data_IF_933877907161
#
_entry.id   IF_933877907161
#
_cell.length_a   1.000
_cell.length_b   1.000
_cell.length_c   1.000
_cell.angle_alpha   90.00
_cell.angle_beta   90.00
_cell.angle_gamma   90.00
#
_symmetry.space_group_name_H-M   'P 1'
#
loop_
_entity.id
_entity.type
_entity.pdbx_description
1 polymer ?
#
# COMPACT_ATOMS: atom_id res chain seq x y z
N UNK A 1 19.39 -16.18 1.66
CA UNK A 1 20.11 -15.67 0.88
C UNK A 1 20.02 -15.76 -1.01
N UNK A 2 20.60 -15.10 -1.83
CA UNK A 2 20.16 -15.22 -2.85
C UNK A 2 21.66 -16.23 -3.43
N UNK A 3 20.94 -17.10 -4.36
CA UNK A 3 22.42 -18.37 -4.47
C UNK A 3 22.89 -17.41 -5.31
N UNK A 4 24.66 -17.89 -5.74
CA UNK A 4 25.59 -17.13 -6.34
C UNK A 4 25.65 -16.75 -7.46
N UNK A 5 25.08 -18.27 -8.19
CA UNK A 5 24.56 -18.05 -9.77
C UNK A 5 23.53 -17.49 -10.04
N UNK A 6 22.46 -16.58 -9.02
CA UNK A 6 21.66 -16.13 -9.95
C UNK A 6 21.88 -14.57 -9.33
N UNK A 7 23.12 -14.05 -8.74
CA UNK A 7 23.34 -12.85 -8.13
C UNK A 7 23.60 -12.35 -9.51
N UNK A 8 24.35 -12.54 -10.86
CA UNK A 8 24.77 -11.87 -11.73
C UNK A 8 23.26 -11.46 -12.37
N UNK A 9 22.23 -12.15 -12.58
CA UNK A 9 20.76 -11.23 -12.92
C UNK A 9 20.28 -10.06 -12.10
N UNK A 10 20.71 -10.15 -11.26
CA UNK A 10 20.02 -8.67 -10.09
C UNK A 10 21.32 -7.75 -9.88
N UNK A 11 22.00 -7.63 -11.40
CA UNK A 11 23.21 -6.55 -11.57
C UNK A 11 22.21 -5.03 -11.74
N UNK A 12 23.21 -4.17 -11.30
CA UNK A 12 22.56 -2.65 -11.34
C UNK A 12 23.83 -1.55 -11.45
N UNK A 13 23.62 -0.59 -12.19
CA UNK A 13 24.16 0.35 -12.32
C UNK A 13 24.20 1.82 -11.55
N UNK A 14 25.35 2.16 -11.14
CA UNK A 14 25.39 3.16 -9.96
C UNK A 14 26.93 4.09 -10.54
N UNK A 15 26.41 5.54 -10.02
CA UNK A 15 27.10 6.53 -9.93
C UNK A 15 28.03 6.35 -8.94
N UNK A 16 29.30 6.22 -8.89
CA UNK A 16 30.33 6.73 -7.97
C UNK A 16 30.48 7.94 -7.54
N UNK A 17 29.80 9.22 -8.15
CA UNK A 17 29.94 10.66 -8.21
C UNK A 17 28.73 11.41 -9.00
N UNK A 18 27.58 11.01 -8.22
CA UNK A 18 26.21 11.89 -8.61
C UNK A 18 26.41 12.93 -9.21
N UNK A 19 26.97 13.55 -8.92
CA UNK A 19 27.32 15.41 -10.00
C UNK A 19 27.92 15.48 -10.92
N UNK A 20 28.35 13.78 -11.16
CA UNK A 20 29.15 13.68 -12.75
C UNK A 20 28.09 13.31 -13.62
N UNK A 21 28.04 13.13 -14.47
CA UNK A 21 28.00 12.86 -16.36
C UNK A 21 28.08 11.17 -16.51
N UNK A 22 27.05 10.10 -16.69
CA UNK A 22 27.30 8.76 -16.82
C UNK A 22 28.93 8.02 -17.95
N UNK A 23 30.08 8.24 -16.93
CA UNK A 23 30.63 7.93 -17.85
C UNK A 23 31.64 6.68 -17.72
N UNK A 24 32.29 5.71 -18.35
CA UNK A 24 32.93 4.42 -17.80
C UNK A 24 33.90 4.49 -16.30
N UNK A 25 34.09 5.50 -16.56
CA UNK A 25 35.11 5.90 -14.96
C UNK A 25 34.36 5.81 -14.06
N UNK A 26 33.21 6.93 -14.15
CA UNK A 26 32.13 7.12 -13.02
C UNK A 26 31.00 5.89 -13.02
N UNK A 27 30.91 4.97 -13.57
CA UNK A 27 29.87 3.73 -13.45
C UNK A 27 30.91 2.90 -12.49
N UNK A 28 29.98 2.28 -11.98
CA UNK A 28 29.98 0.99 -11.03
C UNK A 28 28.75 0.11 -11.03
N UNK A 29 29.49 -1.14 -11.05
CA UNK A 29 27.94 -2.30 -11.55
C UNK A 29 28.17 -3.16 -9.64
N UNK A 30 26.76 -2.65 -9.38
CA UNK A 30 26.57 -3.74 -7.46
C UNK A 30 26.06 -4.57 -8.45
N UNK A 31 25.49 -5.97 -7.62
CA UNK A 31 24.80 -7.08 -7.59
C UNK A 31 24.28 -7.36 -6.23
N UNK A 32 22.89 -7.87 -6.33
CA UNK A 32 22.75 -7.78 -4.97
C UNK A 32 22.88 -9.52 -4.42
N UNK A 33 23.20 -9.22 -3.10
CA UNK A 33 23.54 -10.69 -2.24
C UNK A 33 22.09 -11.38 -1.59
N UNK A 34 20.75 -10.75 -1.32
CA UNK A 34 20.12 -10.83 -1.18
C UNK A 34 18.61 -10.88 -2.46
N UNK A 35 18.13 -11.07 -1.51
CA UNK A 35 16.39 -11.39 -2.46
C UNK A 35 15.66 -9.80 -2.46
N UNK A 36 15.72 -9.17 -3.51
CA UNK A 36 15.12 -7.69 -3.57
C UNK A 36 13.88 -7.46 -3.97
N UNK A 37 13.17 -6.26 -3.49
CA UNK A 37 12.33 -6.04 -3.93
C UNK A 37 12.02 -5.69 -5.48
N UNK A 38 10.97 -5.93 -5.72
CA UNK A 38 10.90 -5.78 -7.49
C UNK A 38 10.95 -7.18 -8.51
N UNK A 39 11.56 -8.11 -8.40
CA UNK A 39 11.73 -9.21 -8.44
C UNK A 39 10.27 -10.20 -8.27
N UNK A 40 9.69 -10.52 -9.69
CA UNK A 40 8.41 -11.41 -9.75
C UNK A 40 8.20 -12.19 -8.50
N UNK A 41 9.92 -13.04 -8.03
CA UNK A 41 9.68 -14.52 -7.47
C UNK A 41 10.05 -14.04 -5.90
N UNK A 42 10.59 -12.49 -5.51
CA UNK A 42 10.59 -11.83 -3.86
C UNK A 42 9.75 -12.28 -3.25
N UNK A 43 7.94 -11.59 -3.58
CA UNK A 43 6.97 -12.15 -2.70
C UNK A 43 6.43 -13.65 -2.59
N UNK A 44 6.81 -14.58 -3.31
CA UNK A 44 6.87 -16.19 -2.96
C UNK A 44 7.78 -16.33 -2.36
N UNK A 45 9.27 -16.24 -2.40
CA UNK A 45 10.13 -16.26 -1.69
C UNK A 45 9.81 -15.78 0.06
N UNK A 46 9.44 -14.95 0.26
CA UNK A 46 9.41 -14.31 1.18
C UNK A 46 7.84 -14.81 2.07
N UNK A 47 7.36 -14.95 1.70
CA UNK A 47 6.06 -15.94 2.03
C UNK A 47 6.13 -16.74 2.38
N UNK A 48 6.69 -18.03 1.30
CA UNK A 48 6.87 -19.00 1.80
C UNK A 48 8.12 -19.15 3.10
N UNK A 49 9.01 -19.15 3.41
CA UNK A 49 9.97 -18.10 4.20
C UNK A 49 9.15 -17.70 5.81
N UNK A 50 8.34 -17.35 5.67
CA UNK A 50 7.29 -16.70 7.08
C UNK A 50 6.29 -17.70 7.19
N UNK A 51 5.77 -18.44 6.24
CA UNK A 51 4.97 -19.49 6.30
C UNK A 51 5.52 -20.74 6.86
N UNK A 52 6.64 -20.93 6.46
CA UNK A 52 7.30 -22.21 7.20
C UNK A 52 7.64 -22.02 8.29
N UNK A 53 8.34 -20.88 8.90
CA UNK A 53 8.60 -20.16 10.17
C UNK A 53 7.65 -20.44 10.94
N UNK A 54 6.21 -19.93 10.58
CA UNK A 54 5.29 -19.82 11.52
C UNK A 54 4.84 -20.78 11.53
N UNK A 55 4.67 -22.16 10.93
CA UNK A 55 3.94 -23.12 10.64
C UNK A 55 4.87 -23.86 11.83
N UNK A 56 5.96 -23.85 12.21
CA UNK A 56 6.83 -24.71 12.99
C UNK A 56 7.30 -23.95 13.65
N UNK A 57 6.81 -23.09 14.19
CA UNK A 57 7.03 -22.46 15.76
C UNK A 57 5.69 -23.02 16.42
N UNK A 58 5.70 -23.46 17.94
CA UNK A 58 4.93 -24.11 18.61
C UNK A 58 3.86 -23.29 19.69
N UNK A 59 3.40 -22.00 19.23
CA UNK A 59 2.68 -20.93 19.60
C UNK A 59 1.58 -20.88 19.11
N UNK A 60 0.50 -20.65 19.80
CA UNK A 60 -1.20 -20.40 19.04
C UNK A 60 -1.12 -19.25 18.06
N UNK A 61 -0.29 -17.98 19.05
CA UNK A 61 0.04 -16.47 18.24
C UNK A 61 0.75 -16.97 17.04
N UNK A 62 1.46 -17.82 16.52
CA UNK A 62 1.97 -17.73 15.76
C UNK A 62 1.18 -18.44 14.03
N UNK A 63 0.07 -19.13 14.77
CA UNK A 63 -0.52 -19.66 13.32
C UNK A 63 -1.96 -18.35 13.09
N UNK A 64 -2.00 -17.44 14.16
CA UNK A 64 -3.04 -16.39 14.21
C UNK A 64 -2.18 -15.48 12.93
N UNK A 65 -0.67 -15.07 13.25
CA UNK A 65 0.21 -14.35 13.15
C UNK A 65 -0.16 -15.08 11.58
N UNK A 66 -0.07 -16.19 11.38
CA UNK A 66 0.15 -16.53 9.91
C UNK A 66 -0.95 -16.56 9.03
N UNK A 67 -2.07 -16.57 9.29
CA UNK A 67 -3.29 -16.09 8.92
C UNK A 67 -3.73 -14.82 8.76
N UNK A 68 -3.27 -14.03 9.46
CA UNK A 68 -3.43 -12.59 9.40
C UNK A 68 -1.61 -11.64 8.90
N UNK A 69 -1.34 -12.39 8.03
CA UNK A 69 -0.35 -12.13 7.27
C UNK A 69 -0.62 -11.87 6.08
N UNK A 70 -0.54 -10.58 5.29
CA UNK A 70 0.21 -10.37 3.90
C UNK A 70 1.19 -9.87 3.30
N UNK A 71 1.59 -10.66 2.46
CA UNK A 71 3.24 -10.66 1.86
C UNK A 71 3.98 -10.23 3.35
N UNK A 72 4.29 -8.27 4.03
CA UNK A 72 5.24 -7.95 4.77
C UNK A 72 4.34 -7.76 5.51
N UNK A 73 2.79 -7.81 5.80
CA UNK A 73 2.14 -6.89 6.63
C UNK A 73 1.82 -7.91 7.53
N UNK A 74 1.87 -7.89 8.69
CA UNK A 74 1.18 -8.62 10.09
C UNK A 74 0.29 -7.77 10.34
N UNK A 75 -1.21 -8.30 10.86
CA UNK A 75 -2.45 -7.86 11.29
C UNK A 75 -2.13 -8.82 13.02
N UNK A 76 -2.67 -8.20 13.95
CA UNK A 76 -2.86 -8.94 15.30
C UNK A 76 -4.16 -8.14 15.88
N UNK A 77 -5.34 -8.50 16.11
CA UNK A 77 -6.41 -8.25 16.43
C UNK A 77 -6.14 -8.42 18.03
N UNK A 78 -6.94 -7.54 18.94
CA UNK A 78 -6.91 -7.59 20.18
C UNK A 78 -7.96 -6.89 20.95
N UNK A 79 -8.04 -7.70 21.74
CA UNK A 79 -9.77 -7.09 22.48
C UNK A 79 -9.21 -6.03 24.04
N UNK A 80 -7.93 -6.21 24.27
CA UNK A 80 -7.37 -5.30 25.35
C UNK A 80 -5.75 -5.00 25.01
N UNK A 81 -5.98 -3.63 25.68
CA UNK A 81 -4.27 -3.54 26.37
C UNK A 81 -3.29 -4.15 26.50
N UNK A 82 -3.57 -5.33 27.69
CA UNK A 82 -2.93 -5.94 27.81
C UNK A 82 -2.65 -7.13 27.17
N UNK A 83 -3.47 -7.54 26.08
CA UNK A 83 -3.49 -8.43 25.11
C UNK A 83 -2.56 -8.20 23.93
N UNK A 84 -2.66 -7.02 23.61
CA UNK A 84 -1.92 -6.03 22.51
C UNK A 84 -0.33 -6.01 22.45
N UNK A 85 -0.07 -5.64 24.11
CA UNK A 85 1.17 -5.77 24.36
C UNK A 85 1.89 -7.08 24.63
N UNK A 86 1.32 -8.04 24.84
CA UNK A 86 1.82 -9.38 24.80
C UNK A 86 2.00 -9.94 23.42
N UNK A 87 0.51 -9.21 22.38
CA UNK A 87 1.05 -9.93 20.54
C UNK A 87 2.50 -8.87 20.36
N UNK A 88 2.30 -7.79 20.75
CA UNK A 88 3.75 -7.17 20.34
C UNK A 88 4.96 -7.35 21.09
N UNK A 89 5.22 -7.87 21.66
CA UNK A 89 6.25 -8.78 22.52
C UNK A 89 6.80 -9.85 22.03
N UNK A 90 5.35 -10.70 21.67
CA UNK A 90 5.69 -12.44 21.41
C UNK A 90 5.86 -12.79 19.92
N UNK A 91 5.41 -11.51 19.46
CA UNK A 91 5.08 -11.48 17.82
C UNK A 91 6.55 -11.11 17.46
N UNK A 92 7.71 -10.12 17.90
CA UNK A 92 9.13 -9.64 18.07
C UNK A 92 9.87 -11.00 18.15
N UNK A 93 9.33 -11.53 19.61
CA UNK A 93 10.22 -12.68 19.44
C UNK A 93 10.07 -13.91 18.56
N UNK A 94 8.94 -14.23 18.29
CA UNK A 94 8.94 -14.76 16.84
C UNK A 94 9.68 -14.46 15.60
N UNK A 95 9.62 -13.64 15.11
CA UNK A 95 10.17 -13.14 13.90
C UNK A 95 11.80 -12.88 14.15
N UNK A 96 11.82 -12.58 15.82
CA UNK A 96 13.33 -12.52 16.14
C UNK A 96 13.98 -14.23 15.61
N UNK A 97 13.07 -14.97 16.12
CA UNK A 97 14.07 -16.05 15.26
C UNK A 97 14.47 -16.90 13.80
N UNK A 98 13.87 -15.99 13.33
CA UNK A 98 13.73 -15.74 11.93
C UNK A 98 15.11 -15.22 11.32
N UNK A 99 15.50 -14.07 12.69
CA UNK A 99 16.35 -12.99 11.91
C UNK A 99 15.56 -12.24 11.53
N UNK A 100 14.18 -11.70 11.65
CA UNK A 100 13.27 -10.65 10.80
C UNK A 100 12.79 -9.86 11.61
N UNK A 101 12.86 -8.73 11.73
CA UNK A 101 12.99 -7.86 12.60
C UNK A 101 11.53 -6.89 12.09
N UNK A 102 10.11 -7.19 12.81
CA UNK A 102 9.16 -6.52 12.66
C UNK A 102 9.07 -5.16 12.78
N UNK A 103 8.87 -3.99 12.12
CA UNK A 103 8.61 -2.73 12.77
C UNK A 103 7.37 -1.87 12.05
N UNK A 104 7.18 -0.74 12.20
CA UNK A 104 6.40 0.16 11.95
C UNK A 104 4.90 -0.16 12.47
N UNK A 105 5.29 -0.53 14.08
CA UNK A 105 4.07 -0.98 14.86
C UNK A 105 2.94 0.25 14.84
N UNK A 106 1.63 0.02 14.72
CA UNK A 106 0.48 1.47 15.04
C UNK A 106 -0.46 0.12 15.58
N UNK A 107 -1.57 1.05 16.62
CA UNK A 107 -2.75 0.47 17.11
C UNK A 107 -3.90 2.02 17.00
N UNK A 108 -5.14 1.38 16.63
CA UNK A 108 -6.17 2.35 17.22
C UNK A 108 -6.17 2.68 18.38
N UNK A 109 -5.91 2.07 19.30
CA UNK A 109 -5.37 2.60 20.87
C UNK A 109 -4.02 3.41 21.16
N UNK A 110 -4.50 4.65 21.52
CA UNK A 110 -2.86 5.17 21.82
C UNK A 110 -2.12 5.19 22.98
N UNK A 111 -3.02 4.66 24.13
CA UNK A 111 -2.05 3.80 25.15
C UNK A 111 -1.52 2.79 24.88
N UNK A 112 -1.52 1.87 23.62
CA UNK A 112 -0.96 0.52 23.17
C UNK A 112 0.29 1.46 22.43
N UNK A 113 -0.01 2.60 21.66
CA UNK A 113 0.79 3.21 21.06
C UNK A 113 1.90 3.89 21.87
N UNK A 114 1.69 4.44 22.79
CA UNK A 114 2.40 5.08 23.86
C UNK A 114 3.74 4.04 24.27
N UNK A 115 3.50 2.82 24.66
CA UNK A 115 4.35 1.44 25.09
C UNK A 115 5.36 0.77 23.60
N UNK A 116 4.88 1.08 22.77
CA UNK A 116 5.64 1.20 21.77
C UNK A 116 7.22 1.74 21.86
N UNK A 117 8.31 0.81 21.18
CA UNK A 117 9.84 1.36 21.29
C UNK A 117 9.86 1.98 20.07
N UNK A 118 10.48 3.44 20.10
CA UNK A 118 10.64 4.13 19.28
C UNK A 118 11.00 3.92 17.50
N UNK A 119 12.20 3.03 18.38
CA UNK A 119 12.61 2.31 16.34
C UNK A 119 11.33 1.19 15.85
N UNK A 120 10.50 0.67 16.87
CA UNK A 120 9.33 -0.25 16.38
C UNK A 120 8.05 1.07 15.80
N UNK A 121 7.75 2.04 16.37
CA UNK A 121 6.50 2.93 16.07
C UNK A 121 7.12 3.12 14.40
N UNK A 122 5.72 3.03 14.29
CA UNK A 122 5.27 3.43 12.61
C UNK A 122 5.41 5.30 12.71
N UNK A 123 6.35 5.42 11.85
CA UNK A 123 6.62 7.18 11.48
C UNK A 123 5.54 7.98 10.82
N UNK A 124 4.42 8.46 11.63
CA UNK A 124 2.94 9.09 11.47
C UNK A 124 3.01 10.60 10.74
N UNK A 125 4.11 10.99 10.13
CA UNK A 125 4.60 11.46 9.26
C UNK A 125 3.34 11.75 8.58
N UNK A 126 2.50 12.26 7.59
CA UNK A 126 1.88 12.46 7.14
C UNK A 126 2.59 12.50 5.67
N UNK A 127 1.93 11.96 4.64
CA UNK A 127 3.18 11.22 3.34
C UNK A 127 2.62 12.48 2.46
N UNK A 128 1.54 13.15 2.51
CA UNK A 128 0.13 13.81 2.13
C UNK A 128 0.01 15.07 2.90
N UNK A 129 0.18 16.02 2.34
CA UNK A 129 0.06 17.41 2.97
C UNK A 129 -1.69 17.55 3.62
N UNK A 130 -2.03 17.95 4.63
CA UNK A 130 -3.54 18.06 4.98
C UNK A 130 -4.32 16.82 5.75
N UNK A 131 -3.46 15.33 5.56
CA UNK A 131 -3.97 14.75 6.23
C UNK A 131 -3.56 14.36 7.63
N UNK A 132 -4.97 14.25 8.51
CA UNK A 132 -4.86 14.17 9.88
C UNK A 132 -3.64 13.24 10.38
N UNK A 133 -2.70 13.28 11.70
CA UNK A 133 -1.51 12.68 11.81
C UNK A 133 -2.35 10.85 12.67
N UNK A 134 -3.45 11.12 12.21
CA UNK A 134 -4.63 9.86 13.20
C UNK A 134 -4.82 8.94 11.98
N UNK A 135 -3.84 9.06 10.55
CA UNK A 135 -4.76 8.15 8.91
C UNK A 135 -3.37 7.78 8.80
N UNK A 136 -3.42 6.69 8.35
CA UNK A 136 -3.08 5.65 7.93
C UNK A 136 -3.15 4.71 6.94
N UNK A 137 -1.93 4.40 6.10
CA UNK A 137 -2.39 3.75 5.19
C UNK A 137 -2.33 2.10 5.40
N UNK A 138 -3.13 0.94 5.02
CA UNK A 138 -2.88 -0.56 5.54
C UNK A 138 -3.18 -1.05 4.19
N UNK A 139 -2.31 -2.03 3.53
CA UNK A 139 -2.65 -2.11 2.54
C UNK A 139 -2.98 -1.95 1.31
N UNK A 140 -2.39 -0.36 1.21
CA UNK A 140 -3.30 1.25 0.02
C UNK A 140 -4.34 1.50 0.46
N UNK A 141 -5.13 1.22 1.71
CA UNK A 141 -6.60 1.74 1.72
C UNK A 141 -6.13 2.45 3.11
N UNK A 142 -7.03 3.79 3.45
CA UNK A 142 -6.78 4.86 4.28
C UNK A 142 -7.53 4.47 5.73
N UNK A 143 -6.79 4.07 6.94
CA UNK A 143 -7.21 3.74 7.91
C UNK A 143 -7.19 4.65 9.40
N UNK A 144 -8.10 5.51 9.71
CA UNK A 144 -8.64 6.55 10.88
C UNK A 144 -8.40 5.51 12.08
N UNK A 145 -7.26 5.84 12.67
CA UNK A 145 -6.91 5.23 14.01
C UNK A 145 -7.90 5.80 15.11
N UNK A 146 -8.79 6.77 15.14
CA UNK A 146 -9.09 7.59 16.19
C UNK A 146 -10.59 6.81 16.15
N UNK A 147 -11.04 6.70 14.81
CA UNK A 147 -12.67 6.07 14.81
C UNK A 147 -12.49 4.55 14.37
N UNK A 148 -11.40 3.98 14.02
CA UNK A 148 -11.01 2.77 13.82
C UNK A 148 -11.84 2.23 12.52
N UNK A 149 -12.04 3.31 11.49
CA UNK A 149 -12.58 2.94 10.51
C UNK A 149 -11.77 3.19 9.31
N UNK A 150 -11.71 2.42 8.30
CA UNK A 150 -11.32 1.94 6.89
C UNK A 150 -12.17 2.76 5.63
N UNK A 151 -11.45 3.83 4.83
CA UNK A 151 -11.96 4.67 3.99
C UNK A 151 -11.18 4.71 2.80
N UNK A 152 -12.07 4.65 1.74
CA UNK A 152 -11.47 4.97 0.48
C UNK A 152 -11.80 6.53 -0.01
N UNK A 153 -10.52 7.27 -0.03
CA UNK A 153 -10.87 8.86 -0.74
C UNK A 153 -11.31 9.32 -1.46
N UNK A 154 -12.41 9.60 -2.12
CA UNK A 154 -12.79 9.87 -3.47
C UNK A 154 -12.04 11.50 -3.89
N UNK A 155 -11.24 11.56 -4.53
CA UNK A 155 -10.24 12.63 -5.46
C UNK A 155 -11.70 13.63 -5.95
N UNK A 156 -11.86 14.78 -5.61
CA UNK A 156 -12.89 15.51 -6.30
C UNK A 156 -11.65 16.83 -7.53
N UNK A 157 -12.12 16.15 -8.36
CA UNK A 157 -11.85 17.01 -9.43
C UNK A 157 -12.47 17.33 -10.81
N UNK A 158 -13.70 17.39 -11.28
CA UNK A 158 -13.96 17.99 -12.18
C UNK A 158 -13.42 18.95 -12.90
N UNK A 159 -12.15 19.29 -12.69
CA UNK A 159 -11.66 20.62 -13.41
C UNK A 159 -11.74 20.77 -14.68
N UNK A 160 -12.73 22.15 -15.08
CA UNK A 160 -12.81 22.36 -16.59
C UNK A 160 -11.11 22.61 -17.43
N UNK A 161 -11.25 22.19 -18.67
CA UNK A 161 -12.12 21.52 -19.18
C UNK A 161 -12.29 20.12 -18.92
N UNK A 162 -13.45 19.27 -19.26
CA UNK A 162 -13.64 18.03 -18.85
C UNK A 162 -12.77 17.14 -19.96
N UNK A 163 -12.16 16.11 -19.90
CA UNK A 163 -11.93 15.27 -21.24
C UNK A 163 -12.01 13.66 -20.96
N UNK A 164 -11.62 13.18 -21.67
CA UNK A 164 -12.00 11.76 -22.14
C UNK A 164 -10.66 11.38 -21.24
N UNK A 165 -9.43 11.49 -20.83
CA UNK A 165 -8.72 11.32 -20.53
C UNK A 165 -8.62 11.87 -18.94
N UNK A 166 -9.22 13.10 -18.39
CA UNK A 166 -9.66 13.39 -17.33
C UNK A 166 -10.93 12.25 -16.35
N UNK A 167 -11.48 11.82 -17.25
CA UNK A 167 -12.36 10.86 -16.93
C UNK A 167 -12.26 9.84 -16.36
N UNK A 168 -10.81 9.47 -17.69
CA UNK A 168 -10.16 7.71 -16.71
C UNK A 168 -9.17 8.42 -15.80
N UNK A 169 -8.74 9.68 -15.61
CA UNK A 169 -7.65 9.13 -14.42
C UNK A 169 -8.48 9.77 -13.05
N UNK A 170 -10.00 10.17 -13.03
CA UNK A 170 -10.40 10.03 -11.82
C UNK A 170 -10.72 8.62 -11.51
N UNK A 171 -11.52 7.99 -12.84
CA UNK A 171 -11.83 6.67 -12.36
C UNK A 171 -10.78 5.74 -12.02
N UNK A 172 -9.23 5.48 -12.52
CA UNK A 172 -8.13 4.73 -11.94
C UNK A 172 -7.55 5.45 -10.93
N UNK A 173 -7.78 6.42 -10.30
CA UNK A 173 -6.77 7.22 -9.35
C UNK A 173 -7.77 6.51 -7.88
N UNK A 174 -9.08 5.92 -7.76
CA UNK A 174 -9.65 5.61 -6.98
C UNK A 174 -9.26 4.40 -6.69
N UNK A 175 -8.83 3.40 -5.55
CA UNK A 175 -7.95 2.48 -5.23
C UNK A 175 -9.18 1.84 -3.76
N UNK A 176 -9.56 1.09 -5.05
CA UNK A 176 -10.62 0.00 -3.99
C UNK A 176 -10.88 -1.61 -4.06
N UNK A 177 -9.62 -1.99 -3.66
CA UNK A 177 -9.19 -3.43 -3.60
C UNK A 177 -10.16 -4.43 -2.94
N UNK A 178 -11.12 -4.05 -2.49
CA UNK A 178 -12.40 -4.86 -2.03
C UNK A 178 -13.74 -4.38 -2.81
N UNK A 179 -13.67 -3.76 -3.83
CA UNK A 179 -14.83 -3.35 -4.45
C UNK A 179 -16.16 -2.59 -3.95
N UNK A 180 -15.88 -2.08 -2.72
CA UNK A 180 -17.36 -1.47 -2.25
C UNK A 180 -17.63 -0.29 -2.93
N UNK A 181 -16.66 0.55 -3.45
CA UNK A 181 -17.42 1.74 -4.03
C UNK A 181 -17.78 0.71 -5.79
N UNK A 182 -17.99 -0.42 -5.75
CA UNK A 182 -18.45 -0.75 -7.80
C UNK A 182 -19.59 -0.52 -7.90
N UNK A 183 -20.36 -0.28 -7.00
CA UNK A 183 -21.73 0.36 -7.38
C UNK A 183 -21.70 2.02 -7.74
N UNK A 184 -20.68 2.48 -7.34
CA UNK A 184 -20.51 3.73 -7.81
C UNK A 184 -19.44 4.07 -8.76
N UNK A 185 -18.89 2.97 -9.06
CA UNK A 185 -18.07 3.31 -9.82
C UNK A 185 -18.28 2.51 -11.36
N UNK A 186 -19.79 1.68 -11.10
CA UNK A 186 -19.87 1.04 -12.59
C UNK A 186 -20.96 2.15 -13.11
N UNK A 187 -21.37 3.60 -12.76
CA UNK A 187 -21.52 4.01 -14.07
C UNK A 187 -21.21 4.78 -14.73
N UNK A 188 -19.62 5.56 -13.66
CA UNK A 188 -18.76 6.03 -14.23
C UNK A 188 -17.84 5.74 -15.15
N UNK A 189 -17.63 3.90 -14.93
CA UNK A 189 -17.40 3.01 -15.74
C UNK A 189 -17.73 3.10 -17.89
N UNK A 190 -19.20 3.10 -17.56
CA UNK A 190 -20.00 2.81 -18.31
C UNK A 190 -20.11 4.38 -19.11
N UNK A 191 -20.56 5.26 -18.53
CA UNK A 191 -19.55 7.15 -18.98
C UNK A 191 -18.56 6.69 -20.07
N UNK A 192 -17.63 6.22 -19.24
CA UNK A 192 -16.13 6.04 -20.06
C UNK A 192 -16.18 5.30 -21.08
N UNK A 193 -16.72 4.49 -20.87
CA UNK A 193 -17.31 3.21 -22.54
C UNK A 193 -18.39 3.96 -23.20
N UNK A 194 -18.77 4.56 -23.05
CA UNK A 194 -19.71 5.39 -23.95
C UNK A 194 -18.64 6.22 -24.58
N UNK A 195 -17.62 7.29 -23.93
CA UNK A 195 -17.22 7.97 -24.52
C UNK A 195 -15.86 7.11 -25.53
N UNK A 196 -15.57 6.30 -25.39
CA UNK A 196 -15.26 5.18 -26.10
C UNK A 196 -15.95 4.55 -27.43
N UNK A 197 -17.00 4.48 -27.59
CA UNK A 197 -17.60 4.16 -28.33
C UNK A 197 -18.21 5.30 -29.53
N UNK A 198 -18.20 6.22 -28.92
CA UNK A 198 -18.55 7.73 -29.57
C UNK A 198 -17.01 8.36 -30.12
N UNK A 199 -15.99 7.43 -29.90
CA UNK A 199 -14.53 7.96 -30.94
C UNK A 199 -13.86 9.03 -30.35
N UNK A 200 -14.51 9.90 -28.73
CA UNK A 200 -14.06 11.06 -28.45
C UNK A 200 -12.72 10.94 -28.22
N UNK A 201 -11.69 12.08 -28.99
CA UNK A 201 -10.44 12.25 -28.40
C UNK A 201 -9.92 12.11 -27.32
N UNK A 202 -8.85 11.83 -26.83
CA UNK A 202 -8.23 11.92 -25.62
C UNK A 202 -8.34 13.68 -25.08
N UNK A 203 -8.01 14.49 -25.44
CA UNK A 203 -8.18 15.41 -25.08
C UNK A 203 -8.53 16.71 -25.70
N UNK A 204 -9.99 16.02 -26.03
CA UNK A 204 -10.63 16.99 -26.52
C UNK A 204 -11.89 16.90 -25.10
N UNK A 205 -12.33 18.03 -25.42
CA UNK A 205 -13.66 18.80 -24.32
C UNK A 205 -14.79 18.15 -24.76
N UNK A 206 -15.06 17.51 -23.69
CA UNK A 206 -16.85 17.07 -23.78
C UNK A 206 -17.90 18.16 -24.11
N UNK A 207 -18.57 17.76 -24.92
CA UNK A 207 -19.92 18.68 -25.05
C UNK A 207 -20.26 19.13 -23.74
N UNK A 208 -21.48 20.66 -23.57
CA UNK A 208 -22.42 20.64 -22.39
C UNK A 208 -23.04 19.53 -22.35
N UNK A 209 -23.86 18.81 -23.14
CA UNK A 209 -24.72 17.97 -22.70
C UNK A 209 -24.01 16.90 -21.86
N UNK A 210 -22.86 15.88 -22.95
CA UNK A 210 -22.03 15.18 -21.98
C UNK A 210 -21.64 15.39 -20.85
N UNK A 211 -21.11 17.24 -20.55
CA UNK A 211 -21.01 17.17 -19.02
C UNK A 211 -22.10 17.16 -17.74
N UNK A 212 -23.26 17.07 -18.93
CA UNK A 212 -24.77 17.33 -17.07
C UNK A 212 -25.12 16.15 -17.25
N UNK A 213 -25.04 14.89 -18.25
CA UNK A 213 -24.84 13.58 -18.26
C UNK A 213 -23.54 12.70 -17.42
N UNK A 214 -23.13 13.51 -17.13
CA UNK A 214 -21.46 13.33 -16.31
C UNK A 214 -21.63 12.57 -15.70
N UNK A 215 -20.58 11.10 -14.96
CA UNK A 215 -20.26 10.09 -14.22
C UNK A 215 -20.81 10.45 -13.10
N UNK A 216 -22.06 10.06 -12.68
CA UNK A 216 -22.97 10.10 -11.46
C UNK A 216 -22.33 10.69 -10.54
N UNK A 217 -22.22 12.13 -10.25
CA UNK A 217 -21.24 12.75 -9.16
C UNK A 217 -21.02 12.04 -8.50
N UNK A 218 -19.91 11.44 -8.42
CA UNK A 218 -18.96 11.67 -6.92
C UNK A 218 -18.63 12.38 -5.58
N UNK A 219 -20.63 12.69 -5.17
CA UNK A 219 -20.53 13.67 -3.90
C UNK A 219 -19.55 13.20 -3.19
N UNK A 220 -18.64 15.06 -2.50
CA UNK A 220 -18.29 14.66 -1.35
C UNK A 220 -18.54 13.76 -0.22
N UNK A 221 -17.94 12.82 0.03
CA UNK A 221 -18.05 11.91 0.97
C UNK A 221 -16.80 11.46 1.33
N UNK A 222 -16.57 11.11 2.60
CA UNK A 222 -15.61 10.05 3.63
C UNK A 222 -16.71 9.09 3.05
N UNK A 223 -16.74 7.71 2.04
CA UNK A 223 -17.28 6.59 1.99
C UNK A 223 -16.86 6.10 3.49
N UNK A 224 -17.42 6.11 4.71
CA UNK A 224 -17.23 5.43 6.23
C UNK A 224 -17.52 3.71 5.82
N UNK A 225 -16.37 2.84 5.77
CA UNK A 225 -16.70 1.43 5.42
C UNK A 225 -16.83 0.85 7.37
#
# INVERSE_FOLDING_TARGET
MLAEEDRDSTRFLWLKDYQKPPSPDNICIYRYTRVVFGVNASPFLLSATINHHLHNYPVPLAQEIEENTYVDNVFMPASTVEEALKKYTKSKEIFSAAQMKLRDFISNNSEVNSKFEEEDRMNMQSYESGTPKEVVKVLGVKWNLKFDNLFVELKQTFNSPLTKRQVLHIIASIYDPMGWLAPMLVPAKAFLQQLWAEKVSWDVELSQNKKKSGPPSLKNGKTLL
#
